data_IF_993374222313
#
_entry.id   IF_993374222313
#
_cell.length_a   1.000
_cell.length_b   1.000
_cell.length_c   1.000
_cell.angle_alpha   90.00
_cell.angle_beta   90.00
_cell.angle_gamma   90.00
#
_symmetry.space_group_name_H-M   'P 1'
#
loop_
_entity.id
_entity.type
_entity.pdbx_description
1 polymer ?
#
# COMPACT_ATOMS: atom_id res chain seq x y z
N UNK A 1 -8.37 13.32 6.08
CA UNK A 1 -9.16 13.74 4.04
C UNK A 1 -8.70 12.37 3.59
N UNK A 2 -9.58 11.73 2.76
CA UNK A 2 -10.04 10.04 1.86
C UNK A 2 -9.62 9.46 3.23
N UNK A 3 -10.19 9.64 4.45
CA UNK A 3 -9.87 8.10 5.45
C UNK A 3 -11.17 7.46 5.11
N UNK A 4 -12.03 8.34 5.15
CA UNK A 4 -13.38 7.51 4.93
C UNK A 4 -14.17 7.29 3.39
N UNK A 5 -14.74 6.08 3.02
CA UNK A 5 -15.12 6.51 1.74
C UNK A 5 -16.32 7.86 0.75
N UNK A 6 -16.91 8.31 1.89
CA UNK A 6 -18.33 9.59 1.66
C UNK A 6 -17.03 10.87 1.45
N UNK A 7 -15.61 10.59 2.06
CA UNK A 7 -15.10 11.92 1.38
C UNK A 7 -14.23 11.87 0.35
N UNK A 8 -13.82 10.27 -0.29
CA UNK A 8 -13.87 9.74 -1.78
C UNK A 8 -14.79 10.27 -2.91
N UNK A 9 -16.34 10.19 -2.61
CA UNK A 9 -16.99 10.15 -3.24
C UNK A 9 -17.28 11.44 -3.65
N UNK A 10 -17.55 12.35 -2.85
CA UNK A 10 -17.21 13.97 -2.23
C UNK A 10 -16.44 14.37 -3.55
N UNK A 11 -15.19 14.12 -3.35
CA UNK A 11 -13.84 14.52 -4.70
C UNK A 11 -14.28 14.21 -5.87
N UNK A 12 -14.81 12.78 -6.47
CA UNK A 12 -15.07 12.00 -7.47
C UNK A 12 -16.97 13.24 -8.07
N UNK A 13 -17.29 13.86 -7.15
CA UNK A 13 -18.44 14.34 -7.51
C UNK A 13 -17.79 15.99 -7.98
N UNK A 14 -17.08 16.53 -7.29
CA UNK A 14 -16.44 17.62 -6.98
C UNK A 14 -15.48 17.41 -8.91
N UNK A 15 -15.13 16.39 -9.55
CA UNK A 15 -15.00 16.51 -10.62
C UNK A 15 -12.92 15.85 -10.36
N UNK A 16 -12.96 15.45 -9.48
CA UNK A 16 -11.41 15.26 -9.42
C UNK A 16 -11.37 13.38 -9.46
N UNK A 17 -10.25 13.37 -10.94
CA UNK A 17 -10.00 11.89 -11.63
C UNK A 17 -9.56 10.85 -10.09
N UNK A 18 -10.20 9.72 -10.52
CA UNK A 18 -10.18 9.02 -9.52
C UNK A 18 -8.73 8.45 -8.90
N UNK A 19 -8.05 8.60 -9.94
CA UNK A 19 -6.25 8.12 -10.47
C UNK A 19 -5.76 9.09 -8.85
N UNK A 20 -5.95 10.76 -9.50
CA UNK A 20 -5.08 11.30 -8.51
C UNK A 20 -5.99 11.16 -6.62
N UNK A 21 -7.50 10.97 -6.42
CA UNK A 21 -7.75 10.52 -5.11
C UNK A 21 -6.77 9.04 -4.39
N UNK A 22 -7.26 8.48 -5.52
CA UNK A 22 -6.36 7.29 -5.24
C UNK A 22 -4.64 7.34 -4.83
N UNK A 23 -3.92 8.11 -5.45
CA UNK A 23 -2.41 8.89 -5.11
C UNK A 23 -2.07 9.49 -3.63
N UNK A 24 -3.32 10.55 -3.51
CA UNK A 24 -3.55 11.09 -2.59
C UNK A 24 -4.15 10.14 -1.17
N UNK A 25 -5.15 9.27 -1.60
CA UNK A 25 -5.09 8.41 -0.67
C UNK A 25 -4.11 8.01 0.34
N UNK A 26 -3.28 7.37 -0.43
CA UNK A 26 -2.02 6.50 -0.52
C UNK A 26 -0.80 7.10 0.36
N UNK A 27 -0.65 8.14 -0.28
CA UNK A 27 0.43 9.39 0.44
C UNK A 27 -0.49 10.10 2.19
N UNK A 28 -1.06 9.98 1.77
CA UNK A 28 -1.61 10.75 3.03
C UNK A 28 -2.74 9.75 4.33
N UNK A 29 -2.33 8.75 4.04
CA UNK A 29 -2.51 7.68 4.99
C UNK A 29 -1.39 6.73 5.13
N UNK A 30 -1.32 5.58 6.39
CA UNK A 30 -0.29 4.98 6.58
C UNK A 30 -0.15 3.81 6.03
N UNK A 31 -0.56 4.00 4.53
CA UNK A 31 -0.51 2.57 3.70
C UNK A 31 1.26 2.45 3.01
N UNK A 32 1.54 1.08 3.42
CA UNK A 32 2.50 0.96 2.65
C UNK A 32 2.47 -0.39 1.41
N UNK A 33 3.10 0.60 0.42
CA UNK A 33 2.70 -0.31 -0.76
C UNK A 33 4.34 -1.31 -1.01
N UNK A 34 3.82 -2.30 -0.86
CA UNK A 34 5.07 -3.72 -1.13
C UNK A 34 4.94 -3.89 -2.28
N UNK A 35 6.14 -4.11 -2.84
CA UNK A 35 6.52 -4.58 -3.82
C UNK A 35 6.30 -5.54 -4.52
N UNK A 36 6.91 -6.13 -3.02
CA UNK A 36 7.13 -8.04 -2.99
C UNK A 36 6.03 -8.47 -2.29
N UNK A 37 5.23 -9.52 -3.05
CA UNK A 37 3.83 -10.54 -2.29
C UNK A 37 4.08 -10.75 -1.19
N UNK A 38 3.41 -10.50 -0.03
CA UNK A 38 3.45 -10.97 0.91
C UNK A 38 4.01 -12.43 1.80
N UNK A 39 3.83 -13.05 0.23
CA UNK A 39 3.66 -14.80 1.09
C UNK A 39 5.40 -15.44 0.09
N UNK A 40 6.22 -14.35 0.00
CA UNK A 40 7.54 -15.36 -0.86
C UNK A 40 8.12 -15.25 0.85
N UNK A 41 8.87 -16.09 0.90
CA UNK A 41 9.56 -16.38 1.68
C UNK A 41 10.83 -15.71 1.31
N UNK A 42 11.45 -14.23 2.07
CA UNK A 42 12.84 -13.90 2.15
C UNK A 42 13.53 -14.71 3.07
N UNK A 43 14.32 -15.83 1.86
CA UNK A 43 15.51 -16.50 2.33
C UNK A 43 16.23 -14.88 2.42
N UNK A 44 15.91 -14.56 3.85
CA UNK A 44 16.90 -13.16 4.42
C UNK A 44 18.36 -14.31 4.25
N UNK A 45 19.47 -13.52 3.84
CA UNK A 45 20.84 -13.89 3.54
C UNK A 45 21.07 -14.25 5.27
N UNK A 46 20.35 -14.33 6.39
CA UNK A 46 21.49 -14.78 6.93
C UNK A 46 20.73 -15.73 7.56
N UNK A 47 20.29 -16.48 7.25
CA UNK A 47 19.44 -17.93 7.48
C UNK A 47 20.33 -19.01 7.24
N UNK A 48 21.09 -18.65 6.29
CA UNK A 48 21.95 -19.64 5.55
C UNK A 48 22.80 -20.41 6.55
N UNK A 49 22.96 -20.20 8.08
CA UNK A 49 23.55 -20.99 8.78
C UNK A 49 22.79 -22.14 9.58
N UNK A 50 21.63 -21.75 9.82
CA UNK A 50 20.51 -22.77 10.53
C UNK A 50 20.44 -24.07 10.03
N UNK A 51 20.90 -24.18 8.70
CA UNK A 51 19.85 -25.13 8.34
C UNK A 51 21.16 -26.04 7.43
N UNK A 52 22.28 -26.20 7.87
CA UNK A 52 23.15 -27.07 7.86
C UNK A 52 23.51 -28.52 8.94
N UNK A 53 23.16 -29.22 8.27
CA UNK A 53 22.98 -30.86 8.36
C UNK A 53 22.67 -31.32 10.05
#
# INVERSE_FOLDING_TARGET
>A
MLETPEERVELLKAGIIGKKIEELYISGNHIKILKHPVLFELESQEMGRYLKK
#
